data_IF_548147205196
#
_entry.id   IF_548147205196
#
_cell.length_a   1.000
_cell.length_b   1.000
_cell.length_c   1.000
_cell.angle_alpha   90.00
_cell.angle_beta   90.00
_cell.angle_gamma   90.00
#
_symmetry.space_group_name_H-M   'P 1'
#
loop_
_entity.id
_entity.type
_entity.pdbx_description
1 polymer ?
#
# COMPACT_ATOMS: atom_id res chain seq x y z
N UNK A 1 14.69 6.94 13.52
CA UNK A 1 13.47 6.61 12.56
C UNK A 1 13.58 6.27 11.50
N UNK A 2 14.26 6.50 10.52
CA UNK A 2 14.25 5.79 9.49
C UNK A 2 14.41 4.02 9.10
N UNK A 3 15.68 3.66 9.95
CA UNK A 3 15.89 2.44 10.70
C UNK A 3 14.80 1.44 10.57
N UNK A 4 14.04 2.13 12.03
CA UNK A 4 13.12 1.18 12.19
C UNK A 4 11.86 1.16 11.12
N UNK A 5 12.09 2.05 10.36
CA UNK A 5 10.79 1.72 9.16
C UNK A 5 11.62 0.87 7.96
N UNK A 6 12.95 0.74 8.28
CA UNK A 6 13.23 0.70 6.76
C UNK A 6 14.58 -0.93 6.95
N UNK A 7 14.94 -1.32 7.93
CA UNK A 7 15.60 -2.29 8.14
C UNK A 7 14.75 -4.07 8.24
N UNK A 8 14.43 -4.62 6.85
CA UNK A 8 14.10 -5.53 6.38
C UNK A 8 12.33 -6.14 7.27
N UNK A 9 12.00 -4.82 6.58
CA UNK A 9 10.77 -4.75 6.98
C UNK A 9 9.39 -4.94 6.17
N UNK A 10 8.73 -5.60 6.49
CA UNK A 10 6.89 -5.76 5.57
C UNK A 10 6.00 -4.55 5.85
N UNK A 11 6.43 -4.00 4.36
CA UNK A 11 5.45 -2.73 3.95
C UNK A 11 4.03 -2.97 3.37
N UNK A 12 2.97 -2.75 4.10
CA UNK A 12 1.68 -3.04 3.74
C UNK A 12 1.49 -1.83 2.36
N UNK A 13 1.21 -2.54 1.17
CA UNK A 13 1.02 -1.28 0.05
C UNK A 13 -0.35 -0.69 -0.01
N UNK A 14 -0.57 0.38 -0.07
CA UNK A 14 -1.66 1.42 -0.11
C UNK A 14 -1.91 1.09 -1.57
N UNK A 15 -3.62 0.29 -0.86
CA UNK A 15 -4.35 0.03 -2.31
C UNK A 15 -5.83 0.54 -1.86
N UNK A 16 -6.10 1.67 -2.99
CA UNK A 16 -7.74 2.41 -2.58
C UNK A 16 -8.54 1.41 -3.17
N UNK A 17 -9.75 1.36 -2.27
CA UNK A 17 -10.82 0.39 -2.13
C UNK A 17 -10.69 -0.60 -1.89
N UNK A 18 -9.40 -0.86 -1.03
CA UNK A 18 -9.47 -2.13 -0.07
C UNK A 18 -8.06 -2.25 0.90
N UNK A 19 -7.19 -1.52 1.24
CA UNK A 19 -6.44 -1.31 2.42
C UNK A 19 -6.62 0.13 3.67
N UNK A 20 -8.51 0.18 3.86
CA UNK A 20 -9.05 0.87 4.50
C UNK A 20 -8.95 0.04 6.20
N UNK A 21 -9.15 1.22 7.22
CA UNK A 21 -8.47 0.81 8.76
C UNK A 21 -8.63 -0.46 8.65
N UNK A 22 -9.89 -1.24 8.26
CA UNK A 22 -10.18 -2.58 9.25
C UNK A 22 -8.73 -3.33 8.07
N UNK A 23 -9.16 -3.43 7.05
CA UNK A 23 -8.06 -4.79 6.76
C UNK A 23 -6.85 -4.28 7.09
N UNK A 24 -6.47 -2.82 7.30
CA UNK A 24 -4.59 -2.62 7.84
C UNK A 24 -4.14 -3.05 9.14
N UNK A 25 -5.58 -3.19 10.09
CA UNK A 25 -5.52 -4.01 11.36
C UNK A 25 -5.21 -5.55 11.18
N UNK A 26 -6.44 -6.00 10.27
CA UNK A 26 -5.97 -7.21 10.20
C UNK A 26 -4.37 -7.59 9.49
N UNK A 27 -3.49 -6.91 8.37
CA UNK A 27 -2.50 -7.44 7.61
C UNK A 27 -1.86 -7.12 9.01
N UNK A 28 -2.02 -5.65 9.95
CA UNK A 28 -1.05 -5.30 11.25
C UNK A 28 -0.61 -7.26 11.67
N UNK A 29 -2.11 -7.52 12.49
CA UNK A 29 -2.02 -8.72 12.70
C UNK A 29 -1.54 -10.24 12.36
N UNK A 30 -1.71 -10.22 11.00
CA UNK A 30 -0.62 -11.51 10.28
C UNK A 30 0.92 -11.00 9.62
N UNK A 31 1.25 -9.58 10.40
CA UNK A 31 2.64 -9.42 10.36
C UNK A 31 3.19 -8.50 9.49
N UNK A 32 2.18 -7.47 9.07
CA UNK A 32 3.09 -6.17 8.54
C UNK A 32 3.86 -5.41 9.44
N UNK A 33 4.73 -5.25 9.35
CA UNK A 33 5.83 -4.32 9.92
C UNK A 33 5.60 -3.00 9.88
N UNK A 34 5.09 -2.00 9.16
CA UNK A 34 4.85 -0.94 8.29
C UNK A 34 3.50 -0.73 7.69
N UNK A 35 2.48 0.36 7.98
CA UNK A 35 1.55 0.51 7.63
C UNK A 35 1.42 1.39 7.11
N UNK A 36 0.86 1.72 5.72
CA UNK A 36 0.29 2.95 4.64
C UNK A 36 -0.77 2.99 4.41
N UNK A 37 -1.37 4.00 4.67
CA UNK A 37 -3.15 4.36 4.16
C UNK A 37 -3.34 4.43 2.55
N UNK A 38 -4.20 4.33 2.23
CA UNK A 38 -5.04 4.06 1.27
C UNK A 38 -4.38 6.00 0.64
N UNK A 39 -4.50 6.24 -0.59
CA UNK A 39 -4.16 7.57 -1.26
C UNK A 39 -5.19 8.43 -0.76
N UNK A 40 -4.54 9.67 -0.11
CA UNK A 40 -5.92 10.47 0.25
C UNK A 40 -5.06 12.05 -0.94
N UNK A 41 -6.04 12.43 -1.35
CA UNK A 41 -6.43 13.92 -1.86
C UNK A 41 -5.69 15.11 -1.22
N UNK A 42 -4.50 15.76 -1.46
CA UNK A 42 -4.44 17.14 -1.26
C UNK A 42 -5.20 18.05 -0.93
N UNK A 43 -6.01 18.26 -2.15
CA UNK A 43 -6.86 19.24 -2.33
C UNK A 43 -8.04 18.63 -1.75
N UNK A 44 -8.33 17.05 -1.71
CA UNK A 44 -9.48 16.86 -0.39
C UNK A 44 -9.04 17.60 0.81
N UNK A 45 -8.15 17.52 1.23
CA UNK A 45 -7.32 17.68 2.69
C UNK A 45 -7.88 19.06 2.72
N UNK A 46 -7.25 19.82 2.11
CA UNK A 46 -7.38 21.59 1.98
C UNK A 46 -8.77 21.81 1.96
N UNK A 47 -9.80 21.52 0.95
CA UNK A 47 -10.45 22.16 0.44
C UNK A 47 -12.19 21.37 1.36
N UNK A 48 -11.80 20.19 1.24
CA UNK A 48 -13.06 19.18 1.41
C UNK A 48 -12.85 18.65 2.78
N UNK A 49 -12.47 18.87 3.90
CA UNK A 49 -11.65 17.86 4.50
C UNK A 49 -12.21 17.19 4.82
N UNK A 50 -13.35 16.93 5.69
CA UNK A 50 -14.54 16.11 6.29
C UNK A 50 -14.67 14.67 5.18
N UNK A 51 -14.10 14.42 4.34
CA UNK A 51 -14.25 13.11 3.80
C UNK A 51 -12.90 12.70 3.04
N UNK A 52 -11.95 13.19 2.76
CA UNK A 52 -10.32 13.39 2.78
C UNK A 52 -9.69 12.36 3.69
N UNK A 53 -10.48 13.60 5.30
CA UNK A 53 -9.35 13.23 6.44
C UNK A 53 -9.90 11.91 7.10
N UNK A 54 -10.88 11.25 6.53
CA UNK A 54 -11.39 10.11 7.03
C UNK A 54 -10.36 8.92 7.04
N UNK A 55 -9.56 9.03 5.59
CA UNK A 55 -8.57 7.99 5.02
C UNK A 55 -7.60 7.68 5.82
N UNK A 56 -7.33 9.04 6.84
CA UNK A 56 -6.32 8.97 7.57
C UNK A 56 -6.21 8.53 9.35
N UNK A 57 -7.62 8.17 9.33
CA UNK A 57 -7.81 7.68 10.83
C UNK A 57 -6.71 6.25 10.94
N UNK A 58 -6.37 6.59 11.81
CA UNK A 58 -5.70 5.23 12.29
C UNK A 58 -5.65 4.84 14.10
N UNK A 59 -4.65 4.09 14.33
CA UNK A 59 -4.55 3.56 16.26
C UNK A 59 -3.42 3.35 16.32
N UNK A 60 -2.79 3.52 17.37
CA UNK A 60 -2.15 2.79 17.94
C UNK A 60 -1.48 1.20 17.46
N UNK A 61 -2.19 0.27 17.82
CA UNK A 61 -2.34 -0.66 16.82
C UNK A 61 -1.39 -0.95 15.66
N UNK A 62 -2.13 0.67 14.64
CA UNK A 62 -1.07 0.02 13.36
C UNK A 62 0.23 0.32 13.35
N UNK A 63 0.98 1.88 14.19
CA UNK A 63 2.00 2.11 13.84
C UNK A 63 3.17 0.82 13.52
N UNK A 64 4.35 1.31 13.16
CA UNK A 64 4.13 2.38 12.19
C UNK A 64 3.20 2.61 11.36
N UNK A 65 2.57 4.02 11.36
CA UNK A 65 1.59 4.27 10.26
C UNK A 65 1.94 5.74 9.20
N UNK A 66 1.64 5.56 7.95
CA UNK A 66 2.37 6.79 7.16
C UNK A 66 1.18 7.16 6.35
N UNK A 67 0.80 8.29 6.45
CA UNK A 67 -0.14 8.97 5.50
C UNK A 67 0.25 9.27 4.12
N UNK A 68 -0.10 8.12 3.11
CA UNK A 68 -0.17 8.61 1.53
C UNK A 68 -0.91 9.70 0.78
N UNK A 69 -0.26 10.77 0.21
CA UNK A 69 -0.83 12.02 -0.06
C UNK A 69 -0.49 11.74 -2.27
N UNK A 70 -1.66 11.99 -3.02
CA UNK A 70 -1.47 12.64 -3.96
C UNK A 70 -2.16 14.04 -4.00
N UNK A 71 -1.34 14.87 -5.47
CA UNK A 71 -1.75 16.12 -5.84
C UNK A 71 -0.82 16.38 -6.38
N UNK A 72 -1.44 17.52 -7.11
CA UNK A 72 0.41 18.15 -8.30
C UNK A 72 0.64 19.39 -8.26
N UNK A 73 0.13 20.30 -7.06
CA UNK A 73 0.50 21.34 -6.83
C UNK A 73 1.49 21.62 -5.51
N UNK A 74 2.73 22.30 -5.43
CA UNK A 74 3.43 21.83 -4.62
C UNK A 74 2.67 22.81 -3.32
N UNK A 75 2.46 24.24 -3.10
CA UNK A 75 1.67 24.52 -2.14
C UNK A 75 0.64 24.11 -1.72
N UNK A 76 -0.22 23.51 -1.76
CA UNK A 76 -1.55 22.52 -1.32
C UNK A 76 -0.75 21.17 -1.05
N UNK A 77 0.30 20.68 -1.81
CA UNK A 77 0.92 19.50 -0.97
C UNK A 77 1.63 19.41 0.80
N UNK A 78 2.05 21.03 0.84
CA UNK A 78 2.83 21.41 1.49
C UNK A 78 1.56 21.74 2.58
N UNK A 79 0.25 22.40 2.20
CA UNK A 79 -0.95 22.74 3.70
C UNK A 79 -1.50 21.58 3.52
N UNK A 80 -1.42 20.26 2.74
CA UNK A 80 -1.78 19.24 3.44
C UNK A 80 -0.99 18.04 4.28
N UNK A 81 0.26 18.61 4.61
CA UNK A 81 1.23 18.38 5.21
C UNK A 81 0.67 18.62 6.39
N UNK A 82 0.67 20.15 6.94
CA UNK A 82 0.38 20.94 7.74
C UNK A 82 -0.79 20.33 8.38
N UNK A 83 -1.56 20.29 7.81
CA UNK A 83 -2.77 19.88 8.10
C UNK A 83 -2.72 18.19 8.38
N UNK A 84 -2.44 17.62 8.10
CA UNK A 84 -2.06 15.96 8.31
C UNK A 84 -1.45 15.88 9.72
N UNK A 85 -0.28 16.71 10.09
CA UNK A 85 0.31 16.41 11.46
C UNK A 85 -0.25 16.19 12.42
N UNK A 86 -1.54 17.07 12.20
CA UNK A 86 -2.53 17.05 13.79
C UNK A 86 -3.30 14.95 13.98
N UNK A 87 -2.72 14.77 12.86
CA UNK A 87 -3.16 12.85 13.00
C UNK A 87 -1.53 12.18 13.68
N UNK A 88 -0.37 12.85 13.88
CA UNK A 88 0.44 12.34 14.21
C UNK A 88 1.13 10.80 13.44
N UNK A 89 1.50 11.44 11.69
CA UNK A 89 1.92 10.14 11.41
C UNK A 89 3.19 10.11 11.79
N UNK A 90 3.74 8.57 11.60
CA UNK A 90 5.48 7.99 11.72
C UNK A 90 5.96 8.71 10.51
N UNK A 91 5.27 8.74 9.28
CA UNK A 91 5.72 8.78 8.01
C UNK A 91 4.41 9.76 6.76
N UNK A 92 5.18 10.46 6.17
CA UNK A 92 4.13 10.53 5.09
C UNK A 92 5.15 10.25 3.66
N UNK A 93 4.00 9.69 2.95
CA UNK A 93 4.56 9.10 1.37
C UNK A 93 4.14 10.06 0.44
N UNK A 94 4.51 9.94 -0.44
CA UNK A 94 3.85 11.25 -1.37
C UNK A 94 3.34 9.72 -3.12
N UNK A 95 2.61 10.11 -3.12
CA UNK A 95 2.26 9.24 -4.51
C UNK A 95 2.44 9.62 -5.71
N UNK A 96 3.75 8.84 -6.31
CA UNK A 96 3.88 9.44 -7.59
C UNK A 96 3.95 7.89 -8.86
N UNK A 97 3.29 7.27 -8.29
CA UNK A 97 3.13 6.25 -9.18
C UNK A 97 1.48 5.40 -9.54
N UNK A 98 0.92 6.12 -9.18
CA UNK A 98 -0.71 5.81 -9.57
C UNK A 98 -1.27 6.04 -10.81
N UNK A 99 -1.67 5.31 -11.88
CA UNK A 99 -2.11 5.39 -13.28
C UNK A 99 -3.19 5.91 -13.57
N UNK A 100 -4.21 5.66 -12.22
CA UNK A 100 -5.81 5.67 -12.55
C UNK A 100 -5.28 7.48 -13.52
N UNK A 101 -7.03 6.89 -14.38
CA UNK A 101 -6.93 8.05 -15.12
C UNK A 101 -7.49 9.75 -14.75
N UNK A 102 -8.50 9.21 -13.12
CA UNK A 102 -8.80 10.70 -12.66
C UNK A 102 -7.60 11.21 -12.28
N UNK A 103 -6.50 10.29 -11.77
CA UNK A 103 -5.15 10.87 -10.80
C UNK A 103 -4.20 11.74 -11.86
N UNK A 104 -3.99 11.13 -13.16
CA UNK A 104 -3.50 11.71 -14.15
C UNK A 104 -3.85 12.54 -14.59
N UNK A 105 -4.73 12.97 -14.64
CA UNK A 105 -5.11 13.93 -15.77
C UNK A 105 -5.33 15.12 -14.83
N UNK A 106 -4.97 15.31 -13.20
CA UNK A 106 -4.78 16.04 -12.60
C UNK A 106 -3.28 16.57 -12.44
N UNK A 107 -2.97 15.83 -13.28
CA UNK A 107 -0.97 15.87 -13.10
C UNK A 107 -0.35 15.24 -12.21
N UNK A 108 -1.09 14.51 -10.90
CA UNK A 108 -1.02 13.77 -10.02
C UNK A 108 -0.23 11.72 -9.92
N UNK A 109 0.44 11.95 -9.26
CA UNK A 109 0.87 9.75 -9.49
C UNK A 109 1.51 9.80 -10.19
N UNK A 110 1.28 9.01 -11.10
CA UNK A 110 2.52 8.74 -12.23
C UNK A 110 2.56 9.88 -13.35
N UNK A 111 1.98 10.87 -13.34
CA UNK A 111 2.07 12.15 -14.01
C UNK A 111 2.83 12.80 -14.47
N UNK A 112 3.70 13.35 -12.77
CA UNK A 112 4.67 13.64 -12.00
C UNK A 112 6.07 13.08 -12.12
N UNK A 113 5.85 11.44 -12.79
CA UNK A 113 7.04 10.91 -13.36
C UNK A 113 7.54 11.62 -14.89
N UNK A 114 6.61 12.50 -15.54
CA UNK A 114 6.73 13.15 -16.48
C UNK A 114 7.16 14.41 -16.45
N UNK A 115 7.28 14.76 -15.17
CA UNK A 115 7.80 16.45 -14.88
C UNK A 115 8.28 16.54 -13.39
N UNK A 116 9.89 16.56 -14.01
CA UNK A 116 10.53 15.80 -12.47
C UNK A 116 10.46 17.54 -11.89
N UNK A 117 11.05 18.64 -12.41
CA UNK A 117 10.98 19.57 -11.78
C UNK A 117 9.66 20.03 -10.75
N UNK A 118 8.33 19.79 -11.44
CA UNK A 118 7.20 19.67 -10.39
C UNK A 118 7.23 18.66 -8.99
N UNK A 119 7.97 17.63 -9.62
CA UNK A 119 7.78 16.37 -8.67
C UNK A 119 8.88 17.49 -7.39
N UNK A 120 10.19 17.94 -8.24
CA UNK A 120 10.74 18.69 -7.27
C UNK A 120 10.69 19.76 -6.15
N UNK A 121 9.61 20.33 -6.78
CA UNK A 121 8.98 21.31 -6.24
C UNK A 121 8.13 20.74 -4.92
N UNK A 122 7.49 20.15 -5.22
CA UNK A 122 6.34 19.44 -3.94
C UNK A 122 6.93 18.99 -3.28
N UNK A 123 8.50 18.03 -3.72
CA UNK A 123 9.09 18.02 -1.97
C UNK A 123 9.69 18.82 -1.79
N UNK A 124 10.21 19.44 -2.00
CA UNK A 124 11.25 20.60 -1.20
C UNK A 124 9.88 21.94 -0.56
N UNK A 125 8.59 21.68 -1.06
CA UNK A 125 7.38 22.43 -0.37
C UNK A 125 6.81 21.72 1.09
N UNK A 126 7.10 20.62 1.03
CA UNK A 126 6.41 19.89 1.41
C UNK A 126 7.47 19.14 3.11
N UNK A 127 9.05 19.14 2.64
CA UNK A 127 10.10 19.45 3.57
C UNK A 127 9.95 21.15 3.78
N UNK A 128 9.84 21.70 3.09
CA UNK A 128 9.83 22.94 4.47
C UNK A 128 8.89 22.98 5.04
N UNK A 129 7.57 22.34 5.05
CA UNK A 129 6.52 21.80 5.93
C UNK A 129 6.57 21.07 7.06
N UNK A 130 7.78 20.11 7.20
CA UNK A 130 7.89 19.58 7.90
C UNK A 130 9.39 19.64 8.39
N UNK A 131 9.55 21.11 8.40
CA UNK A 131 10.75 21.87 9.64
C UNK A 131 10.87 21.46 10.88
N UNK A 132 11.43 20.87 11.68
CA UNK A 132 11.44 20.95 13.30
C UNK A 132 10.20 19.72 13.64
N UNK A 133 9.32 18.71 12.12
CA UNK A 133 8.93 17.41 13.06
C UNK A 133 9.49 16.38 12.92
N UNK A 134 9.41 15.27 13.69
CA UNK A 134 10.09 14.20 13.75
C UNK A 134 8.97 13.27 12.93
N UNK A 135 9.08 13.49 11.57
CA UNK A 135 8.33 12.84 10.36
C UNK A 135 8.91 12.50 9.10
N UNK A 136 9.20 11.48 8.74
CA UNK A 136 9.72 11.01 7.73
C UNK A 136 9.20 11.30 6.20
N UNK A 137 9.61 11.66 5.41
CA UNK A 137 8.85 12.04 4.04
C UNK A 137 9.33 10.74 2.84
N UNK A 138 8.55 9.83 2.31
CA UNK A 138 8.91 9.14 1.48
C UNK A 138 8.14 9.23 -0.16
N UNK A 139 8.51 8.16 -1.18
CA UNK A 139 7.80 8.53 -2.34
C UNK A 139 7.65 7.24 -2.87
N UNK A 140 6.81 7.33 -3.41
CA UNK A 140 6.48 5.81 -3.93
C UNK A 140 6.24 6.31 -5.82
N UNK A 141 7.14 5.61 -6.62
CA UNK A 141 7.40 5.51 -7.76
C UNK A 141 6.79 4.12 -8.61
N UNK A 142 7.34 4.56 -9.52
CA UNK A 142 7.17 3.00 -10.81
C UNK A 142 8.14 3.62 -11.61
N UNK A 143 8.16 2.59 -12.52
CA UNK A 143 9.63 2.50 -13.40
C UNK A 143 9.69 3.62 -14.77
N UNK A 144 8.19 4.35 -14.79
CA UNK A 144 8.52 5.07 -15.50
C UNK A 144 7.28 5.42 -16.13
N UNK A 145 6.46 6.31 -17.28
CA UNK A 145 5.26 6.39 -18.29
C UNK A 145 4.95 5.36 -19.07
N UNK A 146 6.23 4.89 -19.53
CA UNK A 146 5.83 3.76 -20.90
C UNK A 146 7.30 3.50 -20.91
N UNK A 147 7.09 2.21 -22.04
CA UNK A 147 8.62 1.15 -22.52
C UNK A 147 9.52 2.25 -22.88
N UNK A 148 9.39 2.85 -23.35
CA UNK A 148 10.43 4.53 -23.83
C UNK A 148 10.47 5.20 -23.37
N UNK A 149 10.06 5.79 -21.76
CA UNK A 149 10.18 6.38 -21.14
C UNK A 149 10.47 6.02 -19.66
N UNK A 150 11.75 5.03 -19.36
CA UNK A 150 11.88 4.64 -18.29
C UNK A 150 13.02 5.57 -17.57
N UNK A 151 12.38 5.98 -16.18
CA UNK A 151 13.40 7.36 -15.63
C UNK A 151 13.39 7.23 -13.88
N UNK A 152 12.64 6.02 -13.98
CA UNK A 152 13.27 5.76 -12.30
C UNK A 152 14.30 5.84 -11.48
N UNK A 153 15.21 5.72 -12.20
CA UNK A 153 16.79 5.79 -11.10
C UNK A 153 17.29 7.45 -11.71
N UNK A 154 17.04 7.93 -12.33
CA UNK A 154 17.00 9.39 -12.54
C UNK A 154 16.44 10.38 -11.75
N UNK A 155 14.83 9.60 -11.37
CA UNK A 155 13.90 10.36 -10.62
C UNK A 155 14.29 9.77 -9.30
N UNK A 156 14.36 8.78 -8.87
CA UNK A 156 15.17 8.40 -7.79
C UNK A 156 15.79 9.13 -7.07
N UNK A 157 16.94 9.52 -7.64
CA UNK A 157 18.24 10.51 -7.67
C UNK A 157 17.74 11.61 -7.33
N UNK A 158 16.88 12.47 -8.18
CA UNK A 158 16.53 13.67 -8.29
C UNK A 158 15.35 14.03 -6.63
N UNK A 159 14.48 12.96 -6.34
CA UNK A 159 13.99 12.79 -5.23
C UNK A 159 14.56 12.40 -4.01
N UNK A 160 15.74 11.96 -3.92
CA UNK A 160 16.42 12.23 -3.13
C UNK A 160 17.07 13.50 -2.55
N UNK A 161 18.17 14.03 -4.11
CA UNK A 161 18.15 15.97 -3.39
C UNK A 161 17.45 16.34 -3.55
N UNK A 162 16.46 16.14 -3.59
CA UNK A 162 15.34 16.90 -3.11
C UNK A 162 14.87 16.91 -1.38
N UNK A 163 15.09 15.67 -0.64
CA UNK A 163 15.23 15.96 0.16
C UNK A 163 13.98 14.41 0.87
N UNK A 164 13.81 13.53 -0.08
CA UNK A 164 12.92 12.17 0.43
C UNK A 164 13.95 11.70 1.30
N UNK A 165 13.31 10.94 2.46
CA UNK A 165 13.84 10.41 3.39
C UNK A 165 14.29 8.32 2.80
N UNK A 166 12.59 8.28 1.58
CA UNK A 166 12.87 6.56 1.34
C UNK A 166 11.77 6.50 0.01
N UNK A 167 12.11 5.57 -0.92
CA UNK A 167 11.80 5.58 -1.75
C UNK A 167 11.18 3.98 -2.01
N UNK A 168 9.69 4.30 -2.32
CA UNK A 168 9.09 2.62 -2.54
C UNK A 168 9.21 2.77 -4.31
N UNK A 169 9.70 1.86 -5.07
CA UNK A 169 9.92 1.35 -6.64
C UNK A 169 8.99 0.70 -6.94
N UNK A 170 7.81 0.75 -7.62
CA UNK A 170 6.82 -0.48 -8.44
C UNK A 170 7.73 -1.11 -9.76
N UNK A 171 8.56 -1.56 -9.86
CA UNK A 171 9.07 -1.58 -11.57
C UNK A 171 8.46 -1.76 -12.23
N UNK A 172 6.97 -1.43 -12.60
CA UNK A 172 6.11 -1.85 -14.21
C UNK A 172 6.30 -0.06 -14.45
N UNK A 173 5.74 0.04 -15.64
CA UNK A 173 5.56 1.02 -16.19
C UNK A 173 4.16 1.80 -15.56
N UNK A 174 3.71 3.11 -15.82
CA UNK A 174 2.49 4.00 -15.95
C UNK A 174 1.38 2.58 -16.90
N UNK A 175 1.89 2.77 -17.82
CA UNK A 175 1.49 2.08 -19.19
C UNK A 175 0.92 0.67 -18.90
N UNK A 176 1.90 -0.38 -18.38
CA UNK A 176 1.75 -1.87 -18.19
C UNK A 176 0.44 -1.48 -17.15
N UNK A 177 0.29 -0.33 -16.06
CA UNK A 177 -0.88 -0.66 -15.32
C UNK A 177 -0.27 -1.90 -14.14
N UNK A 178 -1.24 -3.45 -14.50
CA UNK A 178 -0.45 -4.89 -13.33
C UNK A 178 -0.31 -5.59 -14.82
N UNK A 179 -0.24 -5.60 -16.22
CA UNK A 179 0.09 -6.24 -16.87
C UNK A 179 1.87 -6.55 -16.97
N UNK A 180 1.80 -7.76 -17.96
CA UNK A 180 3.39 -8.00 -17.39
C UNK A 180 4.26 -8.50 -16.25
N UNK A 181 5.64 -8.20 -16.12
CA UNK A 181 5.89 -8.95 -14.91
C UNK A 181 6.43 -7.19 -14.70
N UNK A 182 7.37 -7.41 -13.44
CA UNK A 182 7.84 -6.07 -12.68
C UNK A 182 9.29 -6.66 -12.95
N UNK A 183 10.27 -5.61 -13.27
CA UNK A 183 11.42 -5.04 -13.86
C UNK A 183 12.50 -5.43 -12.62
N UNK A 184 12.70 -6.18 -11.59
CA UNK A 184 13.61 -5.61 -10.83
C UNK A 184 14.61 -5.44 -10.68
N UNK A 185 15.34 -5.48 -11.50
CA UNK A 185 16.70 -5.06 -12.05
C UNK A 185 16.72 -3.11 -12.15
N UNK A 186 15.64 -2.70 -12.03
CA UNK A 186 15.63 -1.16 -12.14
C UNK A 186 15.47 -1.03 -10.21
N UNK A 187 14.81 -1.86 -9.20
CA UNK A 187 14.81 -1.81 -7.94
C UNK A 187 16.50 -1.86 -7.68
N UNK A 188 17.22 -2.85 -8.15
CA UNK A 188 18.90 -3.12 -7.82
C UNK A 188 19.54 -2.08 -8.35
N UNK A 189 19.31 -1.55 -9.86
CA UNK A 189 20.08 -0.14 -10.02
C UNK A 189 19.54 1.25 -9.33
N UNK A 190 19.11 1.25 -8.98
CA UNK A 190 18.10 2.21 -8.18
C UNK A 190 19.20 2.52 -6.58
N UNK A 191 18.61 1.41 -6.38
CA UNK A 191 19.40 0.88 -5.22
C UNK A 191 21.03 0.96 -4.98
N UNK A 192 21.52 1.24 -6.24
CA UNK A 192 23.11 1.03 -6.52
C UNK A 192 23.46 2.53 -6.64
N UNK A 193 22.60 3.37 -7.04
CA UNK A 193 22.53 4.52 -7.46
C UNK A 193 21.76 5.70 -6.04
N UNK A 194 21.38 5.77 -5.19
CA UNK A 194 20.77 6.58 -3.95
C UNK A 194 21.51 5.79 -2.78
N UNK A 195 21.57 6.67 -1.88
CA UNK A 195 22.24 6.68 -0.82
C UNK A 195 20.84 6.15 0.54
N UNK A 196 19.75 6.64 0.35
CA UNK A 196 18.42 6.30 0.88
C UNK A 196 17.59 5.11 1.09
N UNK A 197 16.86 4.62 2.11
CA UNK A 197 16.47 3.04 1.71
C UNK A 197 15.68 3.18 0.63
N UNK A 198 15.01 1.74 0.37
CA UNK A 198 14.76 1.82 -0.95
C UNK A 198 13.79 0.88 -0.49
N UNK A 199 12.48 0.98 -0.85
CA UNK A 199 11.84 -0.53 -0.75
C UNK A 199 10.81 -1.13 -1.72
N UNK A 200 11.87 -1.91 -1.94
CA UNK A 200 11.11 -3.05 -3.23
C UNK A 200 9.42 -3.25 -3.36
N UNK A 201 9.19 -3.37 -4.46
CA UNK A 201 7.45 -3.67 -4.77
C UNK A 201 7.22 -4.60 -6.20
N UNK A 202 6.26 -4.82 -5.86
CA UNK A 202 5.67 -6.09 -7.21
C UNK A 202 5.49 -7.37 -7.36
N UNK A 203 4.73 -7.75 -7.79
CA UNK A 203 4.84 -9.15 -7.77
C UNK A 203 5.40 -10.25 -6.51
N UNK A 204 5.43 -9.73 -5.59
CA UNK A 204 4.97 -10.55 -4.43
C UNK A 204 4.55 -11.71 -3.63
N UNK A 205 4.50 -12.42 -4.26
CA UNK A 205 3.01 -13.25 -4.25
C UNK A 205 3.07 -14.59 -3.37
N UNK A 206 4.44 -14.79 -3.19
CA UNK A 206 4.79 -16.01 -1.89
C UNK A 206 5.70 -16.05 -1.26
N UNK A 207 6.47 -16.42 -0.25
CA UNK A 207 7.71 -16.30 0.82
C UNK A 207 9.02 -16.47 -0.55
N UNK A 208 9.00 -17.16 -0.79
CA UNK A 208 10.15 -17.27 -2.11
C UNK A 208 10.04 -16.14 -2.65
N UNK A 209 9.08 -15.61 -3.22
CA UNK A 209 8.85 -13.98 -3.92
C UNK A 209 9.64 -12.85 -3.00
N UNK A 210 9.48 -13.19 -1.91
CA UNK A 210 9.87 -11.89 -0.93
C UNK A 210 11.42 -12.35 -0.95
N UNK A 211 11.80 -13.58 -0.35
CA UNK A 211 13.38 -13.99 -0.60
C UNK A 211 13.90 -13.54 -1.36
N UNK A 212 13.71 -13.93 -2.85
CA UNK A 212 14.01 -13.13 -4.01
C UNK A 212 14.42 -11.72 -4.10
N UNK A 213 13.42 -10.98 -3.87
CA UNK A 213 13.18 -9.99 -3.78
C UNK A 213 14.35 -9.17 -3.41
N UNK A 214 14.42 -9.66 -1.93
CA UNK A 214 15.81 -8.93 -1.30
C UNK A 214 17.10 -9.03 -1.90
N UNK A 215 17.07 -11.08 -2.37
CA UNK A 215 18.66 -11.55 -2.94
C UNK A 215 19.06 -10.69 -3.80
N UNK A 216 17.99 -10.77 -4.80
CA UNK A 216 17.87 -9.81 -6.26
C UNK A 216 18.67 -8.98 -6.09
N UNK A 217 17.81 -7.39 -5.24
CA UNK A 217 17.74 -6.34 -5.49
C UNK A 217 18.74 -5.50 -4.84
N UNK A 218 19.14 -6.34 -3.03
CA UNK A 218 19.78 -5.64 -1.84
C UNK A 218 18.57 -4.62 -1.31
N UNK A 219 17.30 -4.38 -1.95
CA UNK A 219 16.28 -3.50 -1.27
C UNK A 219 16.47 -3.79 0.46
N UNK A 220 16.20 -2.85 0.81
CA UNK A 220 16.38 -2.61 2.51
C UNK A 220 15.31 -2.94 3.08
N UNK A 221 14.24 -3.18 2.40
CA UNK A 221 12.40 -3.87 2.60
C UNK A 221 11.52 -3.88 1.44
N UNK A 222 11.02 -4.45 2.12
CA UNK A 222 10.00 -5.06 0.92
C UNK A 222 8.33 -4.07 0.82
N UNK A 223 7.63 -4.09 -0.10
CA UNK A 223 6.14 -3.93 0.12
C UNK A 223 5.19 -4.64 -0.66
N UNK A 224 4.33 -5.24 -0.36
CA UNK A 224 3.32 -6.23 -0.57
C UNK A 224 2.23 -6.27 -0.68
N UNK A 225 2.06 -6.14 -1.97
CA UNK A 225 0.47 -5.50 -2.20
C UNK A 225 -0.60 -6.54 -2.70
N UNK A 226 -1.21 -6.40 -4.20
CA UNK A 226 -1.94 -7.62 -4.60
C UNK A 226 -1.71 -8.66 -4.27
N UNK A 227 -0.69 -9.43 -3.45
CA UNK A 227 -0.61 -10.59 -3.27
C UNK A 227 -1.55 -10.92 -2.20
N UNK A 228 -1.70 -9.99 -0.75
CA UNK A 228 -2.40 -10.40 0.70
C UNK A 228 -3.77 -10.04 0.14
N UNK A 229 -4.38 -9.78 -1.06
CA UNK A 229 -5.96 -9.63 -1.07
C UNK A 229 -6.37 -10.85 -1.18
N UNK A 230 -7.57 -11.29 -0.24
CA UNK A 230 -7.49 -12.41 -0.13
C UNK A 230 -6.53 -13.40 1.24
N UNK A 231 -5.53 -12.92 0.72
CA UNK A 231 -4.42 -14.07 2.00
C UNK A 231 -3.56 -12.91 2.59
N UNK A 232 -4.50 -11.94 3.78
CA UNK A 232 -3.87 -11.43 4.14
C UNK A 232 -2.45 -11.64 5.12
N UNK A 233 -2.65 -13.81 5.31
CA UNK A 233 -1.99 -14.07 6.33
C UNK A 233 -0.40 -14.56 5.74
N UNK A 234 -0.36 -14.43 3.84
CA UNK A 234 0.47 -14.63 3.31
C UNK A 234 2.18 -13.46 4.24
N UNK A 235 1.46 -12.39 5.12
CA UNK A 235 2.50 -11.48 5.21
C UNK A 235 3.47 -12.60 6.62
N UNK A 236 2.66 -13.24 7.70
CA UNK A 236 2.72 -14.30 8.44
C UNK A 236 3.78 -15.02 7.67
N UNK A 237 3.93 -15.49 6.65
CA UNK A 237 4.08 -16.61 5.80
C UNK A 237 5.95 -16.16 5.53
N UNK A 238 5.16 -15.01 4.44
CA UNK A 238 6.85 -13.93 4.75
C UNK A 238 7.76 -13.87 5.22
N UNK A 239 7.15 -13.67 6.67
CA UNK A 239 8.12 -13.34 7.97
C UNK A 239 9.11 -14.55 8.98
N UNK A 240 7.73 -15.38 8.83
CA UNK A 240 8.82 -17.28 8.87
C UNK A 240 9.54 -17.40 8.09
N UNK A 241 9.26 -16.96 6.93
CA UNK A 241 10.25 -17.56 5.83
C UNK A 241 11.49 -16.85 5.84
N UNK A 242 11.24 -15.65 6.23
CA UNK A 242 12.29 -14.90 5.74
C UNK A 242 13.27 -15.49 7.57
N UNK A 243 12.41 -15.54 8.29
CA UNK A 243 13.07 -15.62 9.45
C UNK A 243 14.47 -17.20 9.58
N UNK A 244 13.44 -18.61 9.32
CA UNK A 244 13.63 -19.43 9.34
C UNK A 244 13.83 -20.14 8.17
N UNK A 245 13.16 -20.07 7.27
CA UNK A 245 13.13 -21.01 5.71
C UNK A 245 12.29 -21.93 5.34
N UNK A 246 11.61 -21.93 6.64
CA UNK A 246 10.44 -22.33 6.98
C UNK A 246 9.07 -21.40 7.04
N UNK A 247 7.90 -22.40 6.54
CA UNK A 247 6.63 -21.64 6.76
C UNK A 247 5.38 -22.10 7.44
N UNK A 248 5.10 -21.61 8.68
CA UNK A 248 3.73 -22.03 8.88
C UNK A 248 2.45 -22.01 8.52
N UNK A 249 2.00 -22.84 8.12
CA UNK A 249 0.82 -22.92 6.99
C UNK A 249 0.10 -23.09 7.50
N UNK A 250 -1.03 -21.91 7.80
CA UNK A 250 -2.41 -22.31 8.83
C UNK A 250 -2.89 -22.70 8.16
N UNK A 251 -3.97 -23.60 8.94
CA UNK A 251 -4.79 -24.32 8.37
C UNK A 251 -6.20 -23.52 7.86
N UNK A 252 -7.35 -24.17 7.63
CA UNK A 252 -8.32 -23.65 6.82
C UNK A 252 -9.44 -23.08 8.60
N UNK A 253 -9.18 -23.58 9.08
CA UNK A 253 -10.40 -23.16 10.12
C UNK A 253 -9.44 -21.54 10.51
N UNK A 254 -8.05 -22.05 10.54
CA UNK A 254 -7.48 -20.50 11.11
C UNK A 254 -7.52 -19.20 10.37
N UNK A 255 -7.29 -19.68 8.95
CA UNK A 255 -7.80 -18.41 7.79
C UNK A 255 -9.22 -18.20 7.58
N UNK A 256 -10.63 -19.31 8.30
CA UNK A 256 -11.46 -18.51 8.22
C UNK A 256 -11.52 -17.58 9.47
N UNK A 257 -11.16 -17.58 10.32
CA UNK A 257 -11.54 -17.07 11.85
C UNK A 257 -10.48 -15.26 11.29
N UNK A 258 -9.10 -15.50 10.72
CA UNK A 258 -8.86 -14.39 10.07
C UNK A 258 -10.10 -13.13 9.41
N UNK A 259 -10.97 -14.09 8.37
CA UNK A 259 -11.64 -13.27 6.97
C UNK A 259 -12.88 -12.82 8.74
N UNK A 260 -13.48 -13.79 9.39
CA UNK A 260 -14.41 -13.30 10.28
C UNK A 260 -13.80 -12.33 10.84
N UNK A 261 -12.87 -12.13 11.40
CA UNK A 261 -12.42 -10.86 11.96
C UNK A 261 -12.03 -9.61 11.46
N UNK A 262 -11.67 -9.89 9.94
CA UNK A 262 -11.73 -8.75 9.42
C UNK A 262 -13.27 -8.59 8.56
N UNK A 263 -14.47 -9.09 8.67
CA UNK A 263 -15.60 -8.31 8.29
C UNK A 263 -16.28 -7.91 9.87
N UNK A 264 -15.93 -8.55 10.76
CA UNK A 264 -16.01 -7.65 12.35
C UNK A 264 -15.98 -6.37 12.59
N UNK A 265 -14.22 -6.37 12.05
CA UNK A 265 -13.66 -4.76 11.89
C UNK A 265 -14.20 -3.79 11.18
N UNK A 266 -14.90 -4.02 9.55
CA UNK A 266 -15.26 -3.75 9.13
C UNK A 266 -16.85 -2.81 9.57
N UNK A 267 -17.70 -4.09 10.44
CA UNK A 267 -18.78 -3.98 11.23
C UNK A 267 -18.53 -2.70 11.78
N UNK A 268 -17.73 -2.96 12.80
CA UNK A 268 -17.17 -2.05 14.18
C UNK A 268 -16.98 -0.52 13.72
N UNK A 269 -16.16 -0.60 12.29
CA UNK A 269 -16.48 1.01 11.87
C UNK A 269 -17.16 1.15 10.59
N UNK A 270 -17.98 0.83 9.99
CA UNK A 270 -19.08 1.49 9.33
C UNK A 270 -20.43 0.74 9.37
N UNK A 271 -20.63 -0.09 10.25
CA UNK A 271 -21.58 -0.79 10.65
C UNK A 271 -22.38 -1.63 9.52
N UNK A 272 -23.00 -2.78 10.09
CA UNK A 272 -24.15 -4.01 9.23
C UNK A 272 -24.14 -4.12 7.75
N UNK A 273 -24.99 -3.12 7.48
CA UNK A 273 -25.24 -2.66 5.84
C UNK A 273 -24.41 -2.25 5.20
N UNK A 274 -23.62 -1.18 5.52
CA UNK A 274 -21.95 -1.18 4.50
C UNK A 274 -21.37 -2.39 4.61
N UNK A 275 -21.22 -2.99 5.45
CA UNK A 275 -19.91 -3.83 5.57
C UNK A 275 -20.27 -4.94 4.51
N UNK A 276 -21.82 -5.46 4.55
CA UNK A 276 -21.98 -6.49 3.32
C UNK A 276 -21.56 -5.94 2.47
N UNK A 277 -21.79 -5.08 1.91
CA UNK A 277 -21.91 -4.17 0.36
C UNK A 277 -20.02 -4.25 0.11
N UNK A 278 -19.44 -3.56 0.84
CA UNK A 278 -17.95 -3.38 0.81
C UNK A 278 -17.25 -5.03 1.00
N UNK A 279 -17.70 -6.01 2.09
CA UNK A 279 -17.04 -7.34 1.48
C UNK A 279 -17.15 -7.88 0.56
N UNK A 280 -18.50 -7.71 -0.34
CA UNK A 280 -18.17 -8.35 -1.73
C UNK A 280 -16.84 -8.31 -2.20
N UNK A 281 -16.15 -7.48 -2.50
CA UNK A 281 -15.11 -7.08 -2.93
C UNK A 281 -14.16 -8.06 -2.32
N UNK A 282 -13.71 -8.01 -0.73
CA UNK A 282 -13.12 -8.83 -0.27
C UNK A 282 -13.19 -10.58 -0.42
N UNK A 283 -14.60 -10.75 -0.35
CA UNK A 283 -15.13 -12.02 -0.28
C UNK A 283 -14.62 -12.75 -1.89
N UNK A 284 -14.77 -11.77 -2.81
CA UNK A 284 -14.47 -12.29 -3.87
C UNK A 284 -13.07 -12.45 -4.20
N UNK A 285 -12.33 -12.35 -3.58
CA UNK A 285 -10.52 -12.50 -3.18
C UNK A 285 -10.48 -13.45 -2.61
N UNK A 286 -11.40 -13.38 -1.71
CA UNK A 286 -10.91 -15.00 -0.36
C UNK A 286 -11.54 -16.06 -0.95
N UNK A 287 -12.79 -16.27 -1.71
CA UNK A 287 -12.99 -17.49 -2.51
C UNK A 287 -12.44 -18.41 -3.95
N UNK A 288 -11.45 -17.21 -4.30
CA UNK A 288 -10.80 -17.42 -5.32
C UNK A 288 -9.81 -18.62 -4.69
N UNK A 289 -10.07 -19.14 -6.46
CA UNK A 289 -9.00 -20.88 -6.53
C UNK A 289 -9.96 -21.99 -5.56
N UNK A 290 -11.20 -21.74 -4.93
CA UNK A 290 -12.45 -22.95 -4.38
C UNK A 290 -13.36 -23.49 -6.14
N UNK A 291 -12.91 -24.70 -5.83
CA UNK A 291 -14.06 -25.04 -7.21
C UNK A 291 -15.49 -24.71 -6.29
N UNK A 292 -16.11 -24.53 -7.13
CA UNK A 292 -17.57 -24.00 -6.82
C UNK A 292 -17.64 -22.36 -6.56
N UNK A 293 -16.78 -21.51 -5.93
CA UNK A 293 -16.45 -20.42 -6.06
C UNK A 293 -17.10 -19.38 -6.12
N UNK A 294 -18.23 -19.60 -7.73
CA UNK A 294 -18.49 -18.99 -8.49
C UNK A 294 -19.80 -18.92 -8.08
N UNK A 295 -20.52 -20.01 -7.78
CA UNK A 295 -22.09 -20.38 -6.83
C UNK A 295 -22.14 -19.12 -5.80
N UNK A 296 -20.85 -19.43 -4.81
CA UNK A 296 -21.35 -18.73 -3.79
C UNK A 296 -20.80 -17.48 -3.95
N UNK A 297 -20.11 -16.53 -4.89
CA UNK A 297 -19.72 -15.25 -5.05
C UNK A 297 -21.12 -14.76 -5.88
N UNK A 298 -22.03 -15.43 -6.11
CA UNK A 298 -23.05 -15.07 -6.70
C UNK A 298 -24.16 -15.26 -5.71
N UNK A 299 -24.04 -16.04 -4.90
CA UNK A 299 -25.11 -15.50 -3.34
C UNK A 299 -24.98 -14.51 -2.37
N UNK A 300 -23.12 -14.64 -2.27
CA UNK A 300 -22.94 -13.29 -1.42
C UNK A 300 -22.98 -12.11 -1.94
N UNK A 301 -23.41 -12.20 -3.40
CA UNK A 301 -24.10 -10.84 -4.04
C UNK A 301 -25.26 -10.28 -3.83
N UNK A 302 -25.72 -11.46 -3.42
CA UNK A 302 -27.29 -11.10 -3.45
C UNK A 302 -28.10 -11.71 -2.06
N UNK A 303 -27.04 -11.42 -1.23
CA UNK A 303 -27.40 -11.68 0.18
C UNK A 303 -26.97 -10.43 1.11
N UNK A 304 -28.13 -10.56 1.83
CA UNK A 304 -27.81 -8.82 3.14
C UNK A 304 -27.94 -9.62 4.43
N UNK A 305 -27.61 -11.20 4.41
CA UNK A 305 -27.54 -11.69 5.60
C UNK A 305 -26.60 -11.62 6.70
N UNK A 306 -25.47 -11.02 7.57
CA UNK A 306 -24.18 -12.26 7.47
C UNK A 306 -24.16 -12.99 8.28
N UNK A 307 -24.97 -13.53 8.81
CA UNK A 307 -24.88 -15.07 9.38
C UNK A 307 -24.18 -15.66 8.56
N UNK A 308 -25.98 -15.64 6.93
CA UNK A 308 -25.95 -17.03 5.57
C UNK A 308 -24.43 -16.41 4.83
N UNK A 309 -23.83 -15.15 4.85
CA UNK A 309 -22.63 -15.28 4.13
C UNK A 309 -21.50 -15.21 4.72
N UNK A 310 -21.09 -15.59 6.06
CA UNK A 310 -20.05 -16.11 6.92
C UNK A 310 -20.60 -17.73 6.43
N UNK A 311 -21.42 -18.22 6.73
CA UNK A 311 -21.63 -19.55 6.38
C UNK A 311 -21.55 -19.98 5.42
N UNK A 312 -21.46 -19.17 4.20
CA UNK A 312 -21.10 -20.02 2.88
C UNK A 312 -19.68 -19.87 2.90
N UNK A 313 -19.32 -19.06 3.29
CA UNK A 313 -17.77 -18.94 3.17
C UNK A 313 -16.89 -19.77 4.48
N UNK A 314 -17.55 -20.41 5.43
CA UNK A 314 -17.37 -21.50 6.58
C UNK A 314 -17.03 -22.73 5.68
N UNK A 315 -17.94 -22.91 5.03
CA UNK A 315 -18.16 -23.95 4.04
C UNK A 315 -16.68 -24.72 3.34
N UNK A 316 -16.41 -23.46 2.43
CA UNK A 316 -15.09 -23.20 1.84
C UNK A 316 -14.19 -23.32 2.40
N UNK A 317 -14.02 -23.03 3.78
CA UNK A 317 -12.74 -23.35 4.74
C UNK A 317 -13.08 -24.50 5.99
N UNK A 318 -14.03 -25.40 5.65
CA UNK A 318 -13.77 -26.25 6.46
C UNK A 318 -12.90 -27.78 5.56
#
# INVERSE_FOLDING_TARGET
MIKSLTDKKIWLAPLAGFTDNAFRKICKQCGADVIVSEMVSADGIVFDKKRSISYTDSDESQRPFGIQLFGSEPKIMAKAVEIILEKKPDFIDVNMGCPVKKVIKRGAGSALMKNPDKAEAIIKEMNNALKGCNVALSAKIRSGWDKQNINAVDFGKMLQNAGVDMICLHPRTRTQMFSGRSDWNLIKELKQKVRIPIIGNGDIRTPEDAQKMFSQTNCDSIMVGRGILGKPWLLTEIKDYLLNAETQTLNLSEKYEIIVQHFEEIVKNKGEQTTIREMRTHFSYYTKGFKGSAKIRNFINKSSDKKKVLSAIQELYS
#
